data_IF_213285247901
#
_entry.id   IF_213285247901
#
_cell.length_a   1.000
_cell.length_b   1.000
_cell.length_c   1.000
_cell.angle_alpha   90.00
_cell.angle_beta   90.00
_cell.angle_gamma   90.00
#
_symmetry.space_group_name_H-M   'P 1'
#
loop_
_entity.id
_entity.type
_entity.pdbx_description
1 polymer ?
#
# COMPACT_ATOMS: atom_id res chain seq x y z
N UNK A 1 7.77 -40.03 -36.59
CA UNK A 1 7.63 -40.32 -35.16
C UNK A 1 7.52 -38.98 -34.82
N UNK A 2 6.05 -38.27 -34.78
CA UNK A 2 6.34 -36.42 -34.49
C UNK A 2 6.42 -36.70 -32.64
N UNK A 3 6.85 -34.92 -33.23
CA UNK A 3 7.73 -34.55 -31.51
C UNK A 3 6.06 -34.76 -30.83
N UNK A 4 6.69 -34.35 -29.18
CA UNK A 4 6.02 -33.45 -28.24
C UNK A 4 7.23 -33.29 -27.52
N UNK A 5 7.47 -32.03 -27.54
CA UNK A 5 8.54 -31.21 -26.13
C UNK A 5 7.10 -31.26 -25.43
N UNK A 6 7.56 -30.79 -23.98
CA UNK A 6 6.49 -30.01 -23.24
C UNK A 6 6.34 -28.75 -23.63
N UNK A 7 5.04 -28.03 -24.60
CA UNK A 7 5.07 -27.06 -24.97
C UNK A 7 3.72 -26.91 -24.18
N UNK A 8 3.29 -26.27 -23.25
CA UNK A 8 1.88 -25.10 -23.06
C UNK A 8 1.99 -25.70 -21.44
N UNK A 9 2.54 -24.25 -20.47
CA UNK A 9 1.59 -23.21 -20.36
C UNK A 9 -0.10 -23.25 -19.95
N UNK A 10 0.19 -23.20 -18.58
CA UNK A 10 -0.23 -22.37 -17.13
C UNK A 10 -0.35 -23.04 -15.87
N UNK A 11 -0.06 -21.77 -15.43
CA UNK A 11 -0.75 -20.56 -15.34
C UNK A 11 0.48 -19.89 -14.88
N UNK A 12 -0.02 -18.52 -15.27
CA UNK A 12 0.75 -16.98 -15.19
C UNK A 12 0.21 -16.66 -13.94
N UNK A 13 0.90 -17.16 -12.99
CA UNK A 13 0.79 -16.36 -11.51
C UNK A 13 2.15 -15.39 -11.78
N UNK A 14 1.96 -14.62 -11.86
CA UNK A 14 2.56 -13.00 -11.91
C UNK A 14 3.21 -13.36 -10.54
N UNK A 15 4.67 -14.00 -10.75
CA UNK A 15 4.92 -13.30 -9.29
C UNK A 15 5.43 -11.71 -9.22
N UNK A 16 4.61 -11.51 -8.43
CA UNK A 16 3.85 -9.81 -7.55
C UNK A 16 5.35 -9.80 -6.83
N UNK A 17 6.25 -9.01 -7.78
CA UNK A 17 7.24 -8.35 -7.00
C UNK A 17 6.36 -6.98 -5.74
N UNK A 18 6.21 -7.48 -4.25
CA UNK A 18 5.78 -6.50 -3.26
C UNK A 18 6.14 -5.53 -3.10
N UNK A 19 7.65 -5.26 -3.67
CA UNK A 19 8.51 -4.16 -3.17
C UNK A 19 8.44 -2.91 -4.40
N UNK A 20 8.22 -3.54 -5.62
CA UNK A 20 7.58 -2.81 -6.73
C UNK A 20 6.10 -1.78 -6.24
N UNK A 21 5.16 -3.46 -5.94
CA UNK A 21 3.93 -2.40 -5.59
C UNK A 21 3.95 -1.45 -4.50
N UNK A 22 4.91 -1.75 -3.45
CA UNK A 22 5.11 -0.70 -2.11
C UNK A 22 5.51 0.71 -3.02
N UNK A 23 6.60 0.55 -3.81
CA UNK A 23 6.43 1.71 -4.71
C UNK A 23 5.36 2.52 -5.48
N UNK A 24 5.42 1.81 -5.79
CA UNK A 24 3.91 2.12 -7.08
C UNK A 24 2.99 3.16 -6.02
N UNK A 25 2.50 2.44 -4.52
CA UNK A 25 1.50 3.00 -3.68
C UNK A 25 2.14 4.49 -2.81
N UNK A 26 3.51 4.52 -2.75
CA UNK A 26 4.06 5.36 -2.58
C UNK A 26 4.14 6.72 -3.18
N UNK A 27 4.42 6.24 -4.63
CA UNK A 27 4.00 7.12 -5.75
C UNK A 27 2.76 7.64 -5.95
N UNK A 28 1.66 6.54 -6.31
CA UNK A 28 0.00 7.03 -5.93
C UNK A 28 -0.39 7.99 -4.79
N UNK A 29 0.01 7.49 -3.56
CA UNK A 29 -0.75 8.19 -2.95
C UNK A 29 0.61 9.15 -1.86
N UNK A 30 1.38 9.29 -1.75
CA UNK A 30 2.26 10.12 -1.18
C UNK A 30 1.84 11.48 -1.24
N UNK A 31 1.54 12.18 -1.91
CA UNK A 31 0.89 13.44 -2.09
C UNK A 31 -0.20 14.19 -1.02
N UNK A 32 -1.01 12.62 -0.84
CA UNK A 32 -2.10 13.29 0.05
C UNK A 32 -1.85 12.68 1.51
N UNK A 33 -0.38 12.45 2.06
CA UNK A 33 0.43 12.13 3.56
C UNK A 33 1.48 13.36 3.60
N UNK A 34 1.96 13.11 5.25
CA UNK A 34 3.40 14.36 5.00
C UNK A 34 4.35 13.14 4.56
N UNK A 35 4.44 12.01 4.80
CA UNK A 35 5.34 11.57 4.45
C UNK A 35 5.21 9.41 4.68
N UNK A 36 5.85 8.92 3.49
CA UNK A 36 6.08 7.61 3.05
C UNK A 36 6.94 6.87 2.66
N UNK A 37 7.59 5.72 3.33
CA UNK A 37 8.57 4.86 2.42
C UNK A 37 8.58 3.62 3.19
N UNK A 38 9.32 3.34 2.40
CA UNK A 38 9.09 1.67 2.89
C UNK A 38 10.46 1.47 4.32
N UNK A 39 10.22 0.48 5.49
CA UNK A 39 10.82 0.67 6.56
C UNK A 39 11.56 0.11 6.28
N UNK A 40 13.26 0.60 6.67
CA UNK A 40 14.61 0.04 6.94
C UNK A 40 15.28 -0.77 7.84
N UNK A 41 14.75 -0.86 8.73
CA UNK A 41 14.74 -1.53 9.85
C UNK A 41 14.24 -2.72 10.49
N UNK A 42 12.57 -2.99 9.55
CA UNK A 42 12.04 -4.26 9.96
C UNK A 42 12.55 -5.39 8.83
N UNK A 43 13.09 -5.99 8.78
CA UNK A 43 13.45 -7.10 7.73
C UNK A 43 11.71 -7.29 6.23
N UNK A 44 12.15 -7.30 5.12
CA UNK A 44 11.18 -7.44 4.20
C UNK A 44 11.62 -8.72 3.85
N UNK A 45 10.13 -9.28 3.20
CA UNK A 45 10.12 -10.57 3.07
C UNK A 45 9.36 -10.36 1.21
N UNK A 46 9.82 -11.79 0.71
CA UNK A 46 9.15 -11.51 -0.57
C UNK A 46 7.69 -11.47 -0.58
N UNK A 47 7.17 -11.51 0.72
CA UNK A 47 5.53 -11.57 0.62
C UNK A 47 4.63 -10.51 1.25
N UNK A 48 5.45 -10.14 2.12
CA UNK A 48 5.39 -8.96 3.44
C UNK A 48 6.25 -7.46 3.49
N UNK A 49 6.18 -6.63 3.35
CA UNK A 49 6.68 -5.10 3.16
C UNK A 49 6.03 -4.48 3.70
N UNK A 50 6.74 -3.77 4.83
CA UNK A 50 6.19 -2.72 5.86
C UNK A 50 6.65 -1.20 5.43
N UNK A 51 5.50 -0.52 5.21
CA UNK A 51 5.73 0.43 5.29
C UNK A 51 5.24 1.61 6.41
N UNK A 52 6.16 2.55 6.13
CA UNK A 52 6.07 3.72 7.50
C UNK A 52 5.08 4.92 6.73
N UNK A 53 3.65 5.17 7.55
CA UNK A 53 2.89 6.26 7.09
C UNK A 53 2.71 7.66 8.21
N UNK A 54 3.54 8.74 7.71
CA UNK A 54 2.74 9.88 8.68
C UNK A 54 2.02 10.59 7.95
N UNK A 55 0.95 10.56 8.54
CA UNK A 55 -0.12 11.71 7.93
C UNK A 55 -0.07 12.93 8.47
N UNK A 56 -0.88 14.00 7.34
CA UNK A 56 -1.11 15.36 7.57
C UNK A 56 -1.22 16.05 9.11
N UNK A 57 -1.89 14.97 9.79
CA UNK A 57 -2.53 15.35 11.05
C UNK A 57 -0.68 15.20 12.10
N UNK A 58 -0.37 14.36 11.35
CA UNK A 58 1.18 13.96 12.04
C UNK A 58 0.86 12.15 12.83
N UNK A 59 -0.08 11.98 13.01
CA UNK A 59 -0.36 10.12 13.21
C UNK A 59 0.74 9.35 12.54
N UNK A 60 1.36 8.61 12.80
CA UNK A 60 2.51 8.06 12.63
C UNK A 60 1.88 6.37 12.28
N UNK A 61 2.26 5.71 11.93
CA UNK A 61 1.29 4.04 11.32
C UNK A 61 2.70 3.70 10.58
N UNK A 62 3.02 1.92 10.89
CA UNK A 62 3.61 1.15 10.42
C UNK A 62 2.56 0.67 9.72
N UNK A 63 2.70 0.15 8.61
CA UNK A 63 1.47 -1.01 7.60
C UNK A 63 2.42 -1.94 7.00
N UNK A 64 1.72 -3.28 7.35
CA UNK A 64 1.93 -4.46 6.52
C UNK A 64 1.54 -4.40 4.98
N UNK A 65 2.15 -4.56 4.18
CA UNK A 65 1.60 -4.83 2.36
C UNK A 65 1.77 -6.75 2.44
N UNK A 66 0.81 -6.97 1.66
CA UNK A 66 1.18 -8.53 1.29
C UNK A 66 -0.21 -8.62 0.37
N UNK A 67 -0.68 -9.99 -0.09
CA UNK A 67 -1.08 -10.71 -0.28
C UNK A 67 -2.78 -10.67 0.05
N UNK A 68 -2.95 -10.03 1.64
CA UNK A 68 -3.76 -9.99 2.01
C UNK A 68 -4.92 -8.44 1.74
N UNK A 69 -3.75 -7.36 1.87
CA UNK A 69 -3.73 -5.98 1.07
C UNK A 69 -3.04 -5.44 2.61
N UNK A 70 -3.71 -4.53 3.17
CA UNK A 70 -2.76 -3.50 4.40
C UNK A 70 -3.24 -3.77 5.57
N UNK A 71 -2.51 -4.01 5.84
CA UNK A 71 -3.15 -3.73 7.99
C UNK A 71 -1.94 -2.86 8.74
N UNK A 72 -2.96 -2.59 9.37
CA UNK A 72 -1.65 -1.37 10.30
C UNK A 72 -1.21 -2.28 11.63
N UNK A 73 -0.19 -2.20 11.60
CA UNK A 73 0.64 -2.91 12.90
C UNK A 73 1.80 -2.33 13.50
N UNK A 74 1.11 -1.32 13.98
CA UNK A 74 1.64 -0.43 14.92
C UNK A 74 1.34 1.22 14.80
N UNK A 75 1.27 2.13 15.59
CA UNK A 75 1.33 3.47 15.81
C UNK A 75 2.59 3.98 16.00
N UNK A 76 3.68 3.50 15.75
CA UNK A 76 4.69 3.68 15.62
C UNK A 76 5.75 3.56 14.26
N UNK A 77 6.54 4.14 13.90
CA UNK A 77 7.47 3.46 12.79
C UNK A 77 8.50 2.32 13.66
N UNK A 78 8.67 1.94 12.34
CA UNK A 78 9.54 0.50 12.39
C UNK A 78 9.06 -0.69 13.31
N UNK A 79 7.64 -0.35 13.87
CA UNK A 79 7.37 -1.61 14.95
C UNK A 79 6.35 -2.71 14.07
N UNK A 80 6.66 -3.46 14.53
CA UNK A 80 5.26 -4.55 13.75
C UNK A 80 5.13 -5.27 15.87
N UNK A 81 3.75 -4.75 15.71
CA UNK A 81 3.01 -5.11 17.31
C UNK A 81 1.83 -6.07 16.55
N UNK A 82 2.28 -7.65 17.02
CA UNK A 82 1.15 -8.17 16.55
C UNK A 82 -0.01 -8.48 17.40
N UNK A 83 -0.36 -7.73 18.49
CA UNK A 83 -1.40 -7.66 19.28
C UNK A 83 -2.11 -5.79 19.21
N UNK A 84 -1.81 -5.50 17.67
CA UNK A 84 -2.29 -4.03 17.73
C UNK A 84 -3.77 -4.53 17.53
N UNK A 85 -4.52 -3.12 17.91
CA UNK A 85 -6.00 -3.05 18.31
C UNK A 85 -6.76 -3.56 17.10
N UNK A 86 -5.86 -2.84 15.64
CA UNK A 86 -6.93 -3.25 14.54
C UNK A 86 -6.31 -4.57 13.89
N UNK A 87 -7.03 -5.40 13.72
CA UNK A 87 -6.66 -6.62 12.99
C UNK A 87 -7.01 -7.24 11.38
N UNK A 88 -7.73 -5.55 10.85
CA UNK A 88 -8.67 -5.64 9.67
C UNK A 88 -7.02 -5.42 8.66
N UNK A 89 -7.41 -6.34 7.64
CA UNK A 89 -6.99 -6.10 6.16
C UNK A 89 -7.61 -5.22 5.55
N UNK A 90 -7.13 -4.24 4.80
CA UNK A 90 -7.85 -3.01 3.70
C UNK A 90 -7.45 -3.80 2.52
N UNK A 91 -8.28 -3.57 1.31
CA UNK A 91 -7.90 -4.44 -0.03
C UNK A 91 -7.03 -2.97 -0.33
N UNK A 92 -7.40 -1.85 -0.26
CA UNK A 92 -6.40 -0.84 -1.22
C UNK A 92 -5.97 0.19 -0.04
N UNK A 93 -4.86 0.67 -0.16
CA UNK A 93 -4.70 1.87 0.91
C UNK A 93 -5.57 2.98 1.33
N UNK A 94 -6.05 3.02 0.23
CA UNK A 94 -7.17 4.49 0.01
C UNK A 94 -8.61 3.46 1.56
N UNK A 95 -8.87 2.63 1.21
CA UNK A 95 -9.75 1.88 2.20
C UNK A 95 -9.14 1.96 3.34
N UNK A 96 -8.01 1.96 3.75
CA UNK A 96 -7.22 1.64 5.31
C UNK A 96 -7.01 3.98 5.51
N UNK A 97 -6.32 4.45 4.52
CA UNK A 97 -6.31 5.67 5.16
C UNK A 97 -7.75 6.53 5.19
N UNK A 98 -9.21 6.16 3.80
CA UNK A 98 -9.89 6.69 4.46
C UNK A 98 -10.40 6.67 5.80
N UNK A 99 -9.84 5.40 6.94
CA UNK A 99 -10.31 5.40 8.28
C UNK A 99 -9.11 6.29 8.93
N UNK A 100 -8.05 5.99 8.82
CA UNK A 100 -6.96 6.73 9.63
C UNK A 100 -6.78 8.32 9.37
N UNK A 101 -6.97 9.02 8.23
CA UNK A 101 -6.77 9.89 8.15
C UNK A 101 -7.51 10.97 7.64
N UNK A 102 -8.52 11.91 7.78
CA UNK A 102 -9.53 12.76 7.54
C UNK A 102 -8.53 13.75 6.10
N UNK A 103 -7.49 14.13 6.44
CA UNK A 103 -6.59 14.98 5.68
C UNK A 103 -6.22 14.29 4.17
N UNK A 104 -6.37 13.18 4.65
CA UNK A 104 -5.92 11.96 3.14
C UNK A 104 -7.34 11.68 2.47
N UNK A 105 -8.40 12.02 2.93
CA UNK A 105 -9.73 12.26 2.39
C UNK A 105 -9.96 13.52 1.66
N UNK A 106 -9.26 14.55 3.00
CA UNK A 106 -9.67 15.83 1.79
C UNK A 106 -8.70 15.91 0.67
N UNK A 107 -7.50 15.67 0.73
CA UNK A 107 -6.57 16.10 -0.24
C UNK A 107 -6.70 14.80 -1.50
N UNK A 108 -7.18 13.42 -1.49
CA UNK A 108 -8.22 13.32 -2.37
C UNK A 108 -9.05 14.08 -3.13
N UNK A 109 -10.15 13.84 -2.16
CA UNK A 109 -11.17 14.87 -2.69
C UNK A 109 -10.52 15.92 -3.84
N UNK A 110 -10.35 16.41 -2.71
CA UNK A 110 -9.15 17.94 -3.81
C UNK A 110 -8.62 17.73 -5.17
N UNK A 111 -8.19 16.68 -4.91
CA UNK A 111 -6.98 16.16 -6.29
C UNK A 111 -8.46 15.93 -7.24
N UNK A 112 -9.28 14.94 -7.08
CA UNK A 112 -10.08 14.10 -7.80
C UNK A 112 -11.27 15.79 -8.65
N UNK A 113 -11.32 16.75 -8.11
CA UNK A 113 -12.10 17.49 -8.35
C UNK A 113 -11.26 18.82 -9.08
N UNK A 114 -9.89 18.77 -9.07
CA UNK A 114 -9.15 19.42 -9.85
C UNK A 114 -8.90 18.67 -11.23
N UNK A 115 -8.81 17.46 -10.87
CA UNK A 115 -8.54 16.41 -12.32
C UNK A 115 -10.45 16.50 -12.96
N UNK A 116 -11.11 16.52 -12.39
CA UNK A 116 -13.00 16.78 -13.40
C UNK A 116 -12.59 17.99 -13.64
N UNK A 117 -12.48 19.42 -13.40
CA UNK A 117 -12.85 20.55 -13.50
C UNK A 117 -11.69 20.82 -14.64
N UNK A 118 -10.77 20.00 -15.38
CA UNK A 118 -9.78 20.02 -16.29
C UNK A 118 -10.29 19.28 -17.60
N UNK A 119 -11.25 18.48 -17.18
CA UNK A 119 -11.76 17.96 -18.41
C UNK A 119 -13.04 18.50 -18.80
N UNK A 120 -13.87 19.25 -17.87
CA UNK A 120 -15.24 19.91 -18.35
C UNK A 120 -14.74 21.60 -18.95
N UNK A 121 -13.57 22.19 -19.04
CA UNK A 121 -13.07 23.07 -19.29
C UNK A 121 -12.69 22.96 -21.12
#
# INVERSE_FOLDING_TARGET
MEMDLPVGKRENELWIDWKEEAVFVIRDVGFAVKDIAISTKIPQTQTEIYLNVETKEGQKLCVELSSYGFKVVSDCFDKVNEFYEDQTYYETFYALMDKYSSQFRECFAAALEKKLSQLTS
#
